data_IF_784051021833
#
_entry.id   IF_784051021833
#
_cell.length_a   1.000
_cell.length_b   1.000
_cell.length_c   1.000
_cell.angle_alpha   90.00
_cell.angle_beta   90.00
_cell.angle_gamma   90.00
#
_symmetry.space_group_name_H-M   'P 1'
#
loop_
_entity.id
_entity.type
_entity.pdbx_description
1 polymer ?
#
# COMPACT_ATOMS: atom_id res chain seq x y z
N UNK A 1 18.18 16.88 21.86
CA UNK A 1 17.04 16.08 21.62
C UNK A 1 16.52 16.06 20.05
N UNK A 2 17.26 16.34 19.47
CA UNK A 2 17.17 16.08 17.55
C UNK A 2 17.45 14.53 17.03
N UNK A 3 17.88 14.18 18.44
CA UNK A 3 18.82 12.92 17.55
C UNK A 3 17.79 10.90 17.55
N UNK A 4 16.73 11.41 18.28
CA UNK A 4 15.76 10.10 18.85
C UNK A 4 14.64 10.25 17.56
N UNK A 5 14.49 11.46 17.07
CA UNK A 5 13.47 11.71 15.96
C UNK A 5 13.51 11.37 15.07
N UNK A 6 14.55 11.79 14.10
CA UNK A 6 15.14 10.49 13.07
C UNK A 6 14.78 9.37 13.00
N UNK A 7 15.54 8.61 14.08
CA UNK A 7 15.43 6.95 14.53
C UNK A 7 14.33 6.85 14.30
N UNK A 8 12.90 7.04 14.72
CA UNK A 8 11.67 6.47 15.04
C UNK A 8 11.11 6.79 13.28
N UNK A 9 11.20 7.63 12.72
CA UNK A 9 10.70 7.73 11.06
C UNK A 9 11.55 7.64 10.43
N UNK A 10 12.81 6.95 10.69
CA UNK A 10 13.16 6.20 9.61
C UNK A 10 12.83 4.61 9.66
N UNK A 11 12.77 4.08 11.52
CA UNK A 11 12.45 3.00 11.44
C UNK A 11 11.05 2.64 10.79
N UNK A 12 9.92 3.43 11.10
CA UNK A 12 8.85 3.03 10.50
C UNK A 12 8.78 3.42 9.25
N UNK A 13 9.34 4.27 8.39
CA UNK A 13 9.57 3.42 6.50
C UNK A 13 9.85 2.70 6.16
N UNK A 14 11.07 2.02 6.99
CA UNK A 14 12.08 0.61 7.15
C UNK A 14 11.15 -0.27 7.23
N UNK A 15 10.42 -0.28 8.39
CA UNK A 15 9.25 -1.86 8.56
C UNK A 15 8.22 -1.51 7.86
N UNK A 16 7.55 -0.33 7.25
CA UNK A 16 6.46 -0.20 6.68
C UNK A 16 6.50 -0.21 5.10
N UNK A 17 7.00 1.49 4.65
CA UNK A 17 7.17 1.19 3.28
C UNK A 17 8.59 0.73 2.35
N UNK A 18 9.74 0.32 2.90
CA UNK A 18 10.38 -0.88 2.06
C UNK A 18 9.28 -1.70 1.92
N UNK A 19 9.34 -2.73 2.58
CA UNK A 19 8.27 -3.97 2.52
C UNK A 19 7.13 -3.51 1.68
N UNK A 20 6.40 -2.63 1.58
CA UNK A 20 4.91 -2.54 1.21
C UNK A 20 5.41 -2.37 -0.29
N UNK A 21 6.66 -1.87 -0.84
CA UNK A 21 6.93 -1.71 -2.22
C UNK A 21 7.38 -2.46 -2.52
N UNK A 22 8.44 -3.76 -2.10
CA UNK A 22 8.39 -4.73 -2.59
C UNK A 22 7.49 -5.71 -2.55
N UNK A 23 6.01 -5.58 -1.47
CA UNK A 23 4.85 -6.91 -1.64
C UNK A 23 4.71 -6.41 -3.24
N UNK A 24 4.48 -4.87 -3.28
CA UNK A 24 3.36 -4.64 -4.42
C UNK A 24 3.97 -4.66 -5.47
N UNK A 25 5.69 -4.65 -5.53
CA UNK A 25 6.42 -5.38 -6.99
C UNK A 25 6.25 -6.37 -7.13
N UNK A 26 6.13 -7.23 -6.15
CA UNK A 26 6.01 -8.58 -6.00
C UNK A 26 4.77 -9.02 -6.81
N UNK A 27 3.66 -9.11 -5.76
CA UNK A 27 2.43 -8.72 -6.82
C UNK A 27 2.18 -8.48 -7.68
N UNK A 28 2.50 -7.34 -8.06
CA UNK A 28 2.65 -7.03 -9.91
C UNK A 28 3.32 -8.15 -10.62
N UNK A 29 4.27 -8.55 -10.10
CA UNK A 29 5.05 -9.77 -11.13
C UNK A 29 5.05 -11.24 -11.14
N UNK A 30 3.83 -11.17 -10.06
CA UNK A 30 3.10 -12.29 -9.99
C UNK A 30 2.01 -12.17 -10.90
N UNK A 31 0.90 -10.43 -10.36
CA UNK A 31 0.31 -10.82 -11.37
C UNK A 31 0.32 -10.95 -13.01
N UNK A 32 1.54 -10.23 -13.56
CA UNK A 32 1.63 -10.26 -14.88
C UNK A 32 1.73 -11.65 -15.55
N UNK A 33 2.71 -12.60 -14.68
CA UNK A 33 3.10 -14.27 -14.74
C UNK A 33 1.79 -14.90 -14.35
N UNK A 34 0.94 -14.43 -13.63
CA UNK A 34 -0.41 -15.48 -13.46
C UNK A 34 -1.00 -15.19 -14.56
N UNK A 35 -1.59 -14.76 -15.33
CA UNK A 35 -1.95 -13.50 -16.52
C UNK A 35 -1.39 -14.44 -17.41
N UNK A 36 -0.36 -15.04 -17.44
CA UNK A 36 0.11 -15.96 -18.79
C UNK A 36 0.13 -17.55 -18.27
N UNK A 37 -0.18 -17.94 -17.23
CA UNK A 37 -0.34 -19.47 -16.73
C UNK A 37 -1.32 -19.50 -16.00
N UNK A 38 -2.84 -20.30 -16.81
CA UNK A 38 -3.77 -20.21 -16.32
C UNK A 38 -4.26 -21.27 -15.45
N UNK A 39 -3.40 -21.20 -13.73
CA UNK A 39 -3.68 -21.73 -12.63
C UNK A 39 -4.43 -20.92 -12.11
N UNK A 40 -6.01 -21.34 -12.18
CA UNK A 40 -7.20 -20.53 -11.71
C UNK A 40 -7.19 -20.66 -10.56
N UNK A 41 -6.98 -21.52 -9.50
CA UNK A 41 -6.50 -22.05 -7.94
C UNK A 41 -5.37 -21.29 -7.43
N UNK A 42 -4.54 -20.79 -7.88
CA UNK A 42 -3.13 -19.77 -7.26
C UNK A 42 -3.83 -18.92 -7.76
N UNK A 43 -4.06 -18.04 -8.55
CA UNK A 43 -4.40 -16.74 -8.62
C UNK A 43 -5.64 -16.43 -7.52
N UNK A 44 -6.64 -16.55 -7.40
CA UNK A 44 -7.47 -16.70 -6.12
C UNK A 44 -6.72 -16.76 -4.45
N UNK A 45 -6.27 -17.96 -4.53
CA UNK A 45 -5.57 -17.76 -3.22
C UNK A 45 -4.17 -16.97 -2.90
N UNK A 46 -3.58 -16.32 -3.96
CA UNK A 46 -3.04 -15.17 -4.22
C UNK A 46 -3.38 -13.99 -3.47
N UNK A 47 -4.33 -13.69 -4.30
CA UNK A 47 -5.44 -12.34 -4.05
C UNK A 47 -5.81 -12.52 -2.74
N UNK A 48 -6.23 -13.53 -2.06
CA UNK A 48 -7.25 -13.28 -1.14
C UNK A 48 -6.18 -13.21 -0.15
N UNK A 49 -4.50 -14.03 -0.04
CA UNK A 49 -3.86 -13.36 1.13
C UNK A 49 -2.82 -11.93 0.89
N UNK A 50 -3.00 -11.61 -0.37
CA UNK A 50 -2.88 -9.78 -0.60
C UNK A 50 -4.32 -9.36 -0.37
N UNK A 51 -5.34 -9.47 -0.18
CA UNK A 51 -6.07 -8.61 0.27
C UNK A 51 -6.18 -8.52 1.30
N UNK A 52 -5.65 -9.54 2.23
CA UNK A 52 -5.89 -9.90 3.78
C UNK A 52 -4.33 -8.95 4.54
N UNK A 53 -3.78 -9.02 3.52
CA UNK A 53 -2.28 -8.27 4.10
C UNK A 53 -2.21 -7.04 4.43
N UNK A 54 -2.91 -6.16 2.69
CA UNK A 54 -3.46 -4.84 2.21
C UNK A 54 -4.42 -4.31 3.49
N UNK A 55 -5.21 -5.16 4.00
CA UNK A 55 -6.35 -4.68 5.29
C UNK A 55 -5.69 -4.55 6.42
N UNK A 56 -4.61 -5.55 6.66
CA UNK A 56 -3.89 -5.54 7.89
C UNK A 56 -3.02 -4.21 7.77
N UNK A 57 -1.84 -4.09 7.01
CA UNK A 57 -1.21 -2.47 6.62
C UNK A 57 -2.37 -1.18 6.81
N UNK A 58 -3.17 -1.39 6.28
CA UNK A 58 -4.10 0.12 6.58
C UNK A 58 -5.02 -0.35 7.64
N UNK A 59 -5.21 -1.37 8.82
CA UNK A 59 -4.92 -0.93 10.16
C UNK A 59 -3.97 -0.98 11.23
N UNK A 60 -2.73 -1.56 10.83
CA UNK A 60 -1.53 -0.42 11.21
C UNK A 60 -0.76 0.81 11.12
N UNK A 61 -1.32 0.89 9.50
CA UNK A 61 -1.26 2.46 9.57
C UNK A 61 -1.88 3.57 10.31
N UNK A 62 -3.56 2.95 10.67
CA UNK A 62 -3.90 3.71 11.66
C UNK A 62 -3.74 3.33 13.07
N UNK A 63 -3.09 2.28 13.32
CA UNK A 63 -2.77 2.32 15.14
C UNK A 63 -1.43 3.00 15.23
N UNK A 64 -0.35 2.87 14.34
CA UNK A 64 0.64 3.70 14.02
C UNK A 64 0.19 5.37 13.91
N UNK A 65 -0.81 6.06 13.67
CA UNK A 65 -0.90 7.09 13.43
C UNK A 65 -0.65 7.85 14.90
N UNK A 66 0.49 8.38 14.97
CA UNK A 66 1.61 8.63 15.74
C UNK A 66 0.86 9.87 16.45
N UNK A 67 0.75 10.01 17.59
CA UNK A 67 0.30 10.94 18.14
C UNK A 67 0.93 11.95 18.44
N UNK A 68 2.24 11.80 18.00
CA UNK A 68 3.72 12.16 17.52
C UNK A 68 3.64 13.49 16.35
N UNK A 69 3.25 13.14 15.75
CA UNK A 69 3.56 13.21 13.87
C UNK A 69 3.31 14.60 13.77
N UNK A 70 4.56 15.16 13.06
CA UNK A 70 4.08 16.93 12.70
C UNK A 70 3.27 16.86 11.36
N UNK A 71 2.44 18.08 11.43
CA UNK A 71 2.02 18.56 10.40
C UNK A 71 3.01 18.94 8.98
N UNK A 72 3.12 18.09 7.93
CA UNK A 72 1.84 17.70 7.33
C UNK A 72 2.29 15.81 7.03
N UNK A 73 2.91 15.68 7.64
CA UNK A 73 2.76 14.15 7.88
C UNK A 73 1.94 13.30 8.27
N UNK A 74 0.76 13.83 9.66
CA UNK A 74 -0.17 13.55 10.24
C UNK A 74 -1.73 13.59 8.85
N UNK A 75 -1.54 14.17 8.09
CA UNK A 75 -2.74 14.68 6.86
C UNK A 75 -2.30 13.61 6.35
N UNK A 76 -0.96 12.92 5.81
CA UNK A 76 -1.08 11.74 4.80
C UNK A 76 -1.42 10.41 5.54
N UNK A 77 -1.65 10.02 6.43
CA UNK A 77 -1.93 8.40 7.20
C UNK A 77 -3.40 8.45 6.67
N UNK A 78 -4.41 8.83 6.83
CA UNK A 78 -5.64 8.71 6.52
C UNK A 78 -6.32 8.16 5.02
N UNK A 79 -5.77 9.38 3.95
CA UNK A 79 -5.71 8.85 2.86
C UNK A 79 -4.63 7.09 2.20
N UNK A 80 -3.72 7.47 2.97
CA UNK A 80 -2.46 6.34 2.87
C UNK A 80 -3.53 5.08 3.10
N UNK A 81 -3.83 4.72 4.71
CA UNK A 81 -4.63 4.02 4.69
C UNK A 81 -6.45 3.48 4.23
N UNK A 82 -6.68 4.54 3.99
CA UNK A 82 -7.78 4.37 2.95
C UNK A 82 -7.77 3.78 1.67
N UNK A 83 -6.23 4.27 0.99
CA UNK A 83 -6.07 3.65 -0.39
C UNK A 83 -5.56 1.64 -0.24
N UNK A 84 -4.69 1.38 1.33
CA UNK A 84 -4.62 -0.17 1.30
C UNK A 84 -6.15 -1.03 1.64
N UNK A 85 -6.89 -0.15 2.64
CA UNK A 85 -8.76 -0.69 2.21
C UNK A 85 -9.14 -1.00 0.91
N UNK A 86 -8.78 0.39 -0.06
CA UNK A 86 -9.81 -0.17 -1.47
C UNK A 86 -8.78 -0.84 -2.12
N UNK A 87 -7.35 -1.00 -2.10
CA UNK A 87 -6.45 -1.73 -2.55
C UNK A 87 -6.82 -3.33 -2.09
N UNK A 88 -6.64 -3.93 -1.14
CA UNK A 88 -7.35 -5.13 -0.88
C UNK A 88 -8.63 -5.64 -0.87
N UNK A 89 -9.89 -4.15 -0.64
CA UNK A 89 -10.41 -4.82 -1.38
C UNK A 89 -10.89 -4.96 -2.95
N UNK A 90 -9.98 -4.40 -3.87
CA UNK A 90 -9.98 -5.07 -5.09
C UNK A 90 -9.77 -6.17 -5.55
N UNK A 91 -8.57 -6.59 -4.59
CA UNK A 91 -8.04 -7.57 -4.51
C UNK A 91 -8.79 -8.97 -4.52
N UNK A 92 -10.06 -8.93 -3.72
CA UNK A 92 -11.01 -9.64 -3.57
C UNK A 92 -12.03 -9.59 -4.28
N UNK A 93 -12.37 -8.43 -5.33
CA UNK A 93 -13.38 -8.65 -6.34
C UNK A 93 -12.10 -9.31 -7.08
N UNK A 94 -11.13 -9.43 -7.55
CA UNK A 94 -10.39 -10.05 -8.49
C UNK A 94 -10.33 -10.93 -8.26
N UNK A 95 -10.35 -12.12 -6.57
CA UNK A 95 -10.85 -13.32 -6.72
C UNK A 95 -11.31 -14.11 -7.43
N UNK A 96 -12.80 -13.18 -7.43
CA UNK A 96 -14.52 -13.27 -7.70
C UNK A 96 -14.14 -13.36 -9.67
N UNK A 97 -13.43 -12.23 -10.03
CA UNK A 97 -13.69 -11.39 -11.61
C UNK A 97 -12.20 -12.33 -12.28
N UNK A 98 -11.65 -13.02 -11.76
CA UNK A 98 -10.64 -13.87 -12.13
C UNK A 98 -9.42 -13.00 -13.30
N UNK A 99 -9.65 -11.32 -12.92
CA UNK A 99 -9.22 -10.51 -14.00
C UNK A 99 -9.09 -9.44 -13.34
N UNK A 100 -7.68 -8.51 -13.26
CA UNK A 100 -7.36 -7.30 -12.90
C UNK A 100 -7.60 -6.06 -13.67
N UNK A 101 -7.98 -6.30 -14.83
CA UNK A 101 -8.62 -5.09 -15.36
C UNK A 101 -10.18 -5.22 -15.59
N UNK A 102 -11.13 -6.56 -15.55
CA UNK A 102 -12.21 -6.63 -15.99
C UNK A 102 -13.07 -6.68 -14.63
N UNK A 103 -13.93 -5.96 -14.79
CA UNK A 103 -14.49 -5.11 -15.10
C UNK A 103 -13.57 -3.56 -15.02
N UNK A 104 -13.76 -2.65 -15.72
CA UNK A 104 -12.53 -2.09 -15.80
C UNK A 104 -12.21 -0.87 -14.73
N UNK A 105 -13.56 -0.74 -14.01
CA UNK A 105 -13.30 0.28 -13.14
C UNK A 105 -12.29 -0.95 -11.52
N UNK A 106 -12.16 -2.05 -11.71
CA UNK A 106 -10.75 -2.85 -11.16
C UNK A 106 -9.94 -1.68 -11.48
N UNK A 107 -9.45 -1.74 -12.59
CA UNK A 107 -8.25 -0.72 -13.02
C UNK A 107 -7.87 0.36 -12.56
N UNK A 108 -9.44 1.28 -12.76
CA UNK A 108 -9.29 2.35 -12.24
C UNK A 108 -9.03 2.66 -10.48
N UNK A 109 -9.89 1.91 -9.76
CA UNK A 109 -9.17 1.46 -8.41
C UNK A 109 -7.90 1.49 -8.28
N UNK A 110 -7.62 0.61 -8.51
CA UNK A 110 -6.22 0.27 -8.49
C UNK A 110 -5.16 1.15 -8.63
N UNK A 111 -5.49 2.03 -9.98
CA UNK A 111 -5.07 3.46 -10.36
C UNK A 111 -4.73 4.56 -9.18
N UNK A 112 -5.94 4.87 -8.67
CA UNK A 112 -6.14 5.76 -7.79
C UNK A 112 -5.38 5.42 -6.53
N UNK A 113 -5.52 4.50 -5.66
CA UNK A 113 -4.68 3.62 -5.11
C UNK A 113 -2.82 4.12 -5.69
N UNK A 114 -2.41 3.25 -6.33
CA UNK A 114 -1.14 3.74 -6.82
C UNK A 114 -0.99 5.16 -6.90
N UNK A 115 -1.40 6.25 -7.42
CA UNK A 115 -1.39 7.50 -7.21
C UNK A 115 -1.21 8.23 -5.99
N UNK A 116 -2.62 8.25 -5.09
CA UNK A 116 -1.96 8.52 -3.49
C UNK A 116 -0.97 7.80 -3.06
N UNK A 117 -0.79 6.32 -3.11
CA UNK A 117 0.53 6.29 -2.68
C UNK A 117 1.94 7.34 -3.00
N UNK A 118 1.77 7.30 -4.36
CA UNK A 118 2.69 8.51 -4.96
C UNK A 118 2.95 9.48 -4.30
N UNK A 119 1.56 10.14 -4.51
CA UNK A 119 1.14 11.65 -3.36
C UNK A 119 1.94 11.56 -2.10
N UNK A 120 1.45 10.43 -0.94
CA UNK A 120 1.82 10.32 0.19
C UNK A 120 3.70 10.28 0.36
N UNK A 121 3.81 9.28 -0.46
CA UNK A 121 5.56 9.46 -0.82
C UNK A 121 6.09 11.01 -0.92
N UNK A 122 5.84 11.42 -2.03
CA UNK A 122 6.39 12.73 -2.24
C UNK A 122 5.96 14.37 -0.95
N UNK A 123 5.18 13.67 -0.68
CA UNK A 123 5.06 14.52 0.72
C UNK A 123 5.54 14.30 1.79
N UNK A 124 6.03 12.80 2.15
CA UNK A 124 6.88 12.60 3.00
C UNK A 124 8.58 12.63 2.42
N UNK A 125 9.08 12.40 1.57
CA UNK A 125 10.29 13.11 0.90
C UNK A 125 10.58 14.51 1.04
N UNK A 126 9.60 15.08 0.84
CA UNK A 126 9.50 16.69 1.28
C UNK A 126 10.41 17.09 2.49
N UNK A 127 9.45 16.28 3.40
CA UNK A 127 9.51 16.55 4.30
C UNK A 127 10.53 16.08 5.08
N UNK A 128 11.28 15.03 4.38
CA UNK A 128 12.36 14.41 5.30
C UNK A 128 13.61 15.24 4.93
N UNK A 129 13.59 16.28 3.59
CA UNK A 129 14.72 16.44 2.89
C UNK A 129 14.71 17.98 3.53
N UNK A 130 13.58 18.62 4.26
CA UNK A 130 13.41 19.98 4.67
C UNK A 130 14.22 19.90 6.22
N UNK A 131 14.22 18.39 6.82
CA UNK A 131 14.77 18.48 8.34
C UNK A 131 16.14 18.26 8.28
N UNK A 132 16.58 17.79 7.09
CA UNK A 132 18.51 17.75 7.01
C UNK A 132 18.74 18.57 6.41
#
# INVERSE_FOLDING_TARGET
MASIFGRDQKFTWLLVGGPIICAGLISFLVQFYDDYISLWNIHQTFNFFEGLLWLVVGIVILQLKSRKSVEPIRRIFIPFAISFFIFGVSDFIEMHTGAWYKPWWLFAMKAVCVTSFIYCFRIWWKFEKSNF
#
